data_IF_624420543543
#
_entry.id   IF_624420543543
#
_cell.length_a   1.000
_cell.length_b   1.000
_cell.length_c   1.000
_cell.angle_alpha   90.00
_cell.angle_beta   90.00
_cell.angle_gamma   90.00
#
_symmetry.space_group_name_H-M   'P 1'
#
loop_
_entity.id
_entity.type
_entity.pdbx_description
1 polymer ?
#
# COMPACT_ATOMS: atom_id res chain seq x y z
N UNK A 1 16.53 -20.78 75.18
CA UNK A 1 17.33 -21.64 75.27
C UNK A 1 17.46 -22.67 74.22
N UNK A 2 18.52 -22.83 73.34
CA UNK A 2 19.34 -23.46 72.95
C UNK A 2 18.17 -24.76 72.24
N UNK A 3 18.43 -25.29 70.87
CA UNK A 3 20.07 -24.92 70.19
C UNK A 3 19.25 -25.58 68.77
N UNK A 4 20.04 -24.91 67.50
CA UNK A 4 20.84 -25.36 66.04
C UNK A 4 20.26 -26.65 66.13
N UNK A 5 20.09 -27.22 65.05
CA UNK A 5 20.31 -28.58 63.83
C UNK A 5 20.47 -28.00 62.44
N UNK A 6 21.92 -27.48 62.18
CA UNK A 6 22.26 -28.26 60.15
C UNK A 6 21.83 -29.37 60.12
N UNK A 7 21.13 -29.22 58.74
CA UNK A 7 21.05 -30.96 58.48
C UNK A 7 21.09 -30.06 56.73
N UNK A 8 22.40 -30.01 56.22
CA UNK A 8 22.81 -30.02 54.61
C UNK A 8 22.45 -31.31 54.20
N UNK A 9 21.34 -31.06 53.08
CA UNK A 9 20.96 -32.20 51.57
C UNK A 9 21.43 -31.31 50.26
N UNK A 10 22.54 -31.99 49.99
CA UNK A 10 23.40 -32.00 48.51
C UNK A 10 22.41 -32.70 47.69
N UNK A 11 21.22 -32.08 46.94
CA UNK A 11 20.69 -32.30 45.70
C UNK A 11 21.42 -31.76 44.49
N UNK A 12 21.82 -33.00 43.84
CA UNK A 12 22.21 -32.86 42.22
C UNK A 12 21.26 -32.12 41.50
N UNK A 13 21.64 -31.06 41.32
CA UNK A 13 20.80 -30.38 40.21
C UNK A 13 21.16 -30.59 38.92
N UNK A 14 20.04 -32.02 38.17
CA UNK A 14 20.00 -31.79 37.10
C UNK A 14 20.15 -31.12 36.25
N UNK A 15 20.53 -29.86 35.28
CA UNK A 15 20.19 -29.12 34.45
C UNK A 15 19.70 -29.71 32.96
N UNK A 16 18.23 -29.81 33.41
CA UNK A 16 17.85 -29.66 32.39
C UNK A 16 17.67 -28.63 31.08
N UNK A 17 18.22 -28.94 30.13
CA UNK A 17 18.17 -27.63 29.34
C UNK A 17 17.13 -27.96 28.26
N UNK A 18 16.32 -27.13 28.24
CA UNK A 18 15.21 -26.91 27.52
C UNK A 18 15.83 -25.73 26.76
N UNK A 19 15.76 -26.59 25.38
CA UNK A 19 15.83 -25.85 24.12
C UNK A 19 14.55 -24.73 23.78
N UNK A 20 14.77 -23.64 24.61
CA UNK A 20 13.97 -22.10 24.71
C UNK A 20 13.82 -22.43 23.17
N UNK A 21 13.16 -22.93 22.24
CA UNK A 21 12.84 -22.11 20.99
C UNK A 21 12.57 -20.28 21.47
N UNK A 22 13.32 -19.73 21.00
CA UNK A 22 13.27 -17.88 21.20
C UNK A 22 11.85 -17.67 20.52
N UNK A 23 10.96 -17.13 20.84
CA UNK A 23 10.05 -16.57 19.61
C UNK A 23 10.31 -15.89 19.05
N UNK A 24 9.95 -15.96 17.21
CA UNK A 24 10.36 -15.50 16.40
C UNK A 24 10.06 -13.81 16.99
N UNK A 25 10.57 -12.90 17.22
CA UNK A 25 10.32 -11.99 17.74
C UNK A 25 9.85 -11.16 16.69
N UNK A 26 8.41 -10.44 16.69
CA UNK A 26 7.70 -9.76 16.35
C UNK A 26 8.08 -8.78 16.37
N UNK A 27 8.97 -8.82 14.92
CA UNK A 27 9.51 -7.01 14.68
C UNK A 27 8.48 -6.26 14.87
N UNK A 28 8.64 -5.46 16.00
CA UNK A 28 7.90 -4.28 16.18
C UNK A 28 8.12 -2.90 15.34
N UNK A 29 7.49 -2.48 14.52
CA UNK A 29 7.66 -1.30 13.42
C UNK A 29 7.07 -0.17 14.75
N UNK A 30 7.98 0.07 15.25
CA UNK A 30 8.19 1.26 16.34
C UNK A 30 8.35 2.97 15.92
N UNK A 31 8.76 2.49 15.19
CA UNK A 31 8.98 4.11 14.29
C UNK A 31 9.30 4.20 13.16
N UNK A 32 8.45 5.25 12.37
CA UNK A 32 8.46 5.43 10.80
C UNK A 32 10.27 5.34 10.21
N UNK A 33 10.07 5.09 9.22
CA UNK A 33 11.42 4.89 8.16
C UNK A 33 12.47 5.99 8.28
N UNK A 34 13.91 5.42 8.67
CA UNK A 34 14.78 6.51 8.74
C UNK A 34 14.99 6.76 7.12
N UNK A 35 15.71 7.94 6.53
CA UNK A 35 16.47 8.41 5.58
C UNK A 35 17.56 6.91 5.22
N UNK A 36 18.68 6.75 6.10
CA UNK A 36 18.97 5.53 6.23
C UNK A 36 18.99 4.07 5.28
N UNK A 37 17.61 3.78 6.40
CA UNK A 37 17.06 2.88 5.73
C UNK A 37 16.02 2.66 4.62
N UNK A 38 15.49 3.54 4.50
CA UNK A 38 14.90 3.78 3.02
C UNK A 38 15.63 4.04 1.82
N UNK A 39 16.85 4.29 2.33
CA UNK A 39 17.98 4.45 1.04
C UNK A 39 18.34 3.49 0.34
N UNK A 40 18.65 2.65 1.73
CA UNK A 40 18.98 0.58 1.09
C UNK A 40 17.81 0.29 0.71
N UNK A 41 16.53 0.54 0.43
CA UNK A 41 15.53 -0.12 -0.69
C UNK A 41 15.37 0.09 -1.81
N UNK A 42 15.65 -1.04 -2.39
CA UNK A 42 15.44 -1.45 -3.85
C UNK A 42 13.60 -0.90 -3.99
N UNK A 43 13.41 -0.27 -5.49
CA UNK A 43 11.69 -0.65 -5.25
C UNK A 43 11.85 -1.43 -5.39
N UNK A 44 11.68 -2.99 -5.25
CA UNK A 44 11.93 -4.11 -5.95
C UNK A 44 11.26 -4.32 -4.12
N UNK A 45 12.53 -4.17 -3.39
CA UNK A 45 12.15 -5.06 -1.78
C UNK A 45 10.70 -3.77 -0.87
N UNK A 46 10.76 -2.60 -1.51
CA UNK A 46 9.18 -1.94 -1.21
C UNK A 46 8.29 -2.55 -1.23
N UNK A 47 8.53 -3.26 -2.82
CA UNK A 47 7.35 -4.05 -3.46
C UNK A 47 6.92 -5.01 -2.62
N UNK A 48 8.27 -6.31 -1.91
CA UNK A 48 7.96 -7.18 -1.43
C UNK A 48 7.94 -6.78 0.17
N UNK A 49 7.81 -5.70 0.43
CA UNK A 49 7.24 -4.98 1.91
C UNK A 49 5.91 -4.79 1.68
N UNK A 50 5.34 -4.40 0.65
CA UNK A 50 3.73 -4.11 0.61
C UNK A 50 3.21 -5.43 0.15
N UNK A 51 3.14 -6.36 -0.60
CA UNK A 51 3.08 -7.48 -0.62
C UNK A 51 2.54 -8.46 0.40
N UNK A 52 3.60 -8.61 1.26
CA UNK A 52 3.87 -9.29 3.01
C UNK A 52 2.98 -8.39 3.33
N UNK A 53 3.24 -6.89 3.83
CA UNK A 53 1.70 -5.98 4.77
C UNK A 53 0.95 -6.84 4.18
N UNK A 54 0.21 -6.41 2.98
CA UNK A 54 -0.54 -7.32 2.99
C UNK A 54 -1.84 -8.58 2.96
N UNK A 55 -0.64 -9.84 2.85
CA UNK A 55 -0.20 -11.03 3.40
C UNK A 55 -1.05 -11.23 4.77
N UNK A 56 0.21 -9.73 6.05
CA UNK A 56 -0.46 -9.95 7.37
C UNK A 56 -1.97 -9.23 7.43
N UNK A 57 -2.14 -8.48 6.91
CA UNK A 57 -3.97 -7.73 7.05
C UNK A 57 -4.48 -8.79 6.56
N UNK A 58 -4.27 -9.58 5.69
CA UNK A 58 -5.85 -10.61 5.67
C UNK A 58 -5.52 -11.97 5.98
N UNK A 59 -4.38 -12.37 7.02
CA UNK A 59 -4.29 -12.96 8.02
C UNK A 59 -4.70 -12.76 9.40
N UNK A 60 -5.05 -11.74 9.44
CA UNK A 60 -5.56 -10.59 10.86
C UNK A 60 -3.90 -10.90 12.00
N UNK A 61 -2.69 -10.34 11.10
CA UNK A 61 -1.31 -10.74 11.88
C UNK A 61 -0.49 -9.50 11.11
N UNK A 62 -1.53 -8.56 11.64
CA UNK A 62 -0.96 -7.02 11.54
C UNK A 62 0.21 -7.02 12.21
N UNK A 63 0.83 -5.88 11.82
CA UNK A 63 2.26 -5.58 13.03
C UNK A 63 1.62 -4.78 14.19
N UNK A 64 2.18 -4.95 14.68
CA UNK A 64 2.08 -4.24 16.11
C UNK A 64 2.70 -2.42 15.65
N UNK A 65 1.53 -1.50 15.53
CA UNK A 65 1.88 -0.18 15.36
C UNK A 65 2.01 0.83 16.84
N UNK A 66 3.01 1.23 16.91
CA UNK A 66 2.93 2.24 17.96
C UNK A 66 2.55 4.11 16.99
N UNK A 67 1.47 4.08 16.83
CA UNK A 67 1.92 5.35 15.66
C UNK A 67 2.08 6.64 17.01
N UNK A 68 2.01 7.01 17.99
CA UNK A 68 2.35 7.79 18.83
C UNK A 68 4.07 8.31 18.87
N UNK A 69 4.34 6.70 18.85
CA UNK A 69 6.00 7.06 18.70
C UNK A 69 6.45 7.39 16.82
N UNK A 70 5.64 6.87 16.14
CA UNK A 70 5.70 6.82 14.67
C UNK A 70 5.53 8.17 14.06
N UNK A 71 4.33 8.96 14.52
CA UNK A 71 3.99 10.14 14.69
C UNK A 71 5.17 11.66 15.02
N UNK A 72 5.77 10.68 16.41
CA UNK A 72 6.92 11.73 16.95
C UNK A 72 8.12 11.80 16.23
N UNK A 73 8.51 10.57 15.63
CA UNK A 73 9.81 9.91 15.21
C UNK A 73 9.63 11.02 13.99
N UNK A 74 8.67 10.86 13.25
CA UNK A 74 8.50 11.78 11.92
C UNK A 74 7.72 13.66 11.62
N UNK A 75 7.68 13.64 13.16
CA UNK A 75 7.52 15.06 13.24
C UNK A 75 8.45 16.08 12.26
N UNK A 76 10.00 15.93 12.26
CA UNK A 76 11.08 16.48 11.86
C UNK A 76 11.44 16.47 10.42
N UNK A 77 10.59 14.97 9.81
CA UNK A 77 11.33 14.67 8.82
C UNK A 77 10.40 13.41 8.68
N UNK A 78 10.25 13.20 7.41
CA UNK A 78 9.72 12.21 6.85
C UNK A 78 10.58 11.26 5.82
N UNK A 79 10.57 9.93 5.30
CA UNK A 79 11.28 9.70 4.37
C UNK A 79 10.42 7.99 3.91
N UNK A 80 9.76 8.85 3.16
CA UNK A 80 8.35 7.72 2.90
C UNK A 80 8.81 6.59 1.48
N UNK A 81 8.49 5.05 1.50
CA UNK A 81 9.26 4.50 0.34
C UNK A 81 8.64 4.91 -0.86
N UNK A 82 7.49 4.94 -0.14
CA UNK A 82 6.34 4.81 -2.04
C UNK A 82 5.42 6.66 -1.94
N UNK A 83 4.58 6.21 -2.96
CA UNK A 83 3.62 7.45 -3.21
C UNK A 83 2.54 6.20 -3.84
N UNK A 84 1.00 6.13 -3.06
CA UNK A 84 0.17 5.23 -3.36
C UNK A 84 -0.97 6.21 -3.77
N UNK A 85 -1.42 6.09 -5.45
CA UNK A 85 -2.82 6.76 -5.33
C UNK A 85 -3.95 5.44 -6.15
N UNK A 86 -4.91 6.03 -4.91
CA UNK A 86 -6.07 5.18 -4.56
C UNK A 86 -7.07 5.66 -4.64
N UNK A 87 -8.25 4.78 -4.73
CA UNK A 87 -9.58 5.38 -4.46
C UNK A 87 -9.94 6.34 -3.15
N UNK A 88 -10.99 7.10 -2.91
CA UNK A 88 -11.23 7.54 -2.04
C UNK A 88 -12.82 6.96 -0.90
N UNK A 89 -12.23 5.16 -1.94
CA UNK A 89 -13.23 4.34 -1.48
C UNK A 89 -13.14 4.11 0.57
N UNK A 90 -14.11 4.13 0.83
CA UNK A 90 -13.95 3.85 2.54
C UNK A 90 -13.49 2.93 2.85
N UNK A 91 -13.60 1.89 2.21
CA UNK A 91 -13.39 0.26 2.39
C UNK A 91 -11.89 0.17 1.77
N UNK A 92 -11.23 1.21 1.20
CA UNK A 92 -9.45 0.49 0.57
C UNK A 92 -9.08 1.56 0.80
N UNK A 93 -8.89 1.70 2.48
CA UNK A 93 -7.34 2.61 2.83
C UNK A 93 -6.09 1.39 2.74
N UNK A 94 -5.65 2.28 1.97
CA UNK A 94 -3.70 1.64 1.08
C UNK A 94 -3.15 1.21 2.16
N UNK A 95 -2.83 1.68 3.07
CA UNK A 95 -1.69 1.61 4.41
C UNK A 95 -2.25 0.66 5.23
N UNK A 96 -3.61 0.64 5.44
CA UNK A 96 -4.32 -0.62 6.60
C UNK A 96 -3.67 -1.52 5.79
N UNK A 97 -4.71 -1.81 4.44
CA UNK A 97 -4.21 -2.83 3.82
C UNK A 97 -2.92 -3.55 3.91
N UNK A 98 -1.82 -2.56 3.33
CA UNK A 98 -0.65 -2.96 3.38
C UNK A 98 0.58 -3.08 4.33
N UNK A 99 -0.27 -2.89 5.91
CA UNK A 99 -0.01 -2.77 6.67
C UNK A 99 1.27 -2.10 7.03
N UNK A 100 0.80 -0.76 6.58
CA UNK A 100 2.05 -0.05 6.86
C UNK A 100 1.72 1.29 7.45
N UNK A 101 2.81 1.79 8.41
CA UNK A 101 2.75 2.63 9.42
C UNK A 101 2.63 4.12 9.23
N UNK A 102 2.67 5.35 10.08
CA UNK A 102 2.77 6.64 9.81
C UNK A 102 4.38 6.75 9.07
N UNK A 103 4.19 7.70 8.48
CA UNK A 103 5.55 7.76 7.37
C UNK A 103 5.66 7.23 6.60
N UNK A 104 5.09 5.79 6.56
CA UNK A 104 6.01 5.04 5.51
C UNK A 104 5.56 5.05 3.94
N UNK A 105 4.78 5.56 3.60
CA UNK A 105 4.01 5.69 2.26
C UNK A 105 3.66 7.55 2.52
N UNK A 106 3.17 8.01 1.06
CA UNK A 106 2.30 9.36 1.03
C UNK A 106 0.81 8.47 0.65
N UNK A 107 0.19 9.14 0.56
CA UNK A 107 -1.33 8.75 0.13
C UNK A 107 -2.00 9.74 -0.68
N UNK A 108 -1.99 9.47 -2.15
CA UNK A 108 -3.36 10.43 -2.93
C UNK A 108 -4.07 9.43 -3.05
N UNK A 109 -5.43 10.05 -2.85
CA UNK A 109 -6.66 9.32 -2.87
C UNK A 109 -7.79 10.56 -3.66
N UNK A 110 -8.28 9.57 -4.55
CA UNK A 110 -9.32 10.09 -5.38
C UNK A 110 -10.14 9.50 -6.35
N UNK A 111 -11.36 9.67 -6.89
CA UNK A 111 -12.57 8.60 -7.02
C UNK A 111 -12.09 8.10 -8.25
N UNK A 112 -12.05 6.80 -8.72
CA UNK A 112 -11.37 6.16 -9.71
C UNK A 112 -10.06 5.88 -9.48
N UNK A 113 -9.49 6.60 -8.47
CA UNK A 113 -7.62 6.44 -8.38
C UNK A 113 -6.94 7.30 -9.86
N UNK A 114 -8.10 8.15 -10.57
CA UNK A 114 -7.31 8.68 -12.15
C UNK A 114 -6.14 9.65 -11.06
N UNK A 115 -5.44 10.02 -12.51
CA UNK A 115 -4.21 11.16 -12.51
C UNK A 115 -4.64 12.60 -12.69
N UNK A 116 -4.52 13.32 -12.03
CA UNK A 116 -4.50 15.14 -12.81
C UNK A 116 -3.39 15.65 -12.25
N UNK A 117 -3.41 17.01 -12.74
CA UNK A 117 -1.89 17.64 -12.45
C UNK A 117 -1.34 17.86 -10.99
N UNK A 118 -2.57 18.10 -9.99
CA UNK A 118 -2.05 17.90 -8.96
C UNK A 118 -1.84 16.86 -8.17
N UNK A 119 -2.38 15.51 -8.45
CA UNK A 119 -2.10 14.19 -8.22
C UNK A 119 -0.35 13.66 -8.76
N UNK A 120 -0.07 14.42 -10.19
CA UNK A 120 1.06 14.18 -10.65
C UNK A 120 1.82 14.86 -10.33
N UNK A 121 1.91 16.25 -9.47
CA UNK A 121 3.24 16.83 -9.07
C UNK A 121 3.30 16.67 -7.64
N UNK A 122 2.02 16.10 -7.02
CA UNK A 122 2.37 15.33 -5.78
C UNK A 122 3.28 14.39 -5.64
N UNK A 123 3.34 13.57 -7.03
CA UNK A 123 3.83 12.10 -7.23
C UNK A 123 5.50 13.04 -7.53
N UNK A 124 5.26 13.82 -8.31
CA UNK A 124 6.50 14.26 -8.48
C UNK A 124 7.58 14.97 -7.45
N UNK A 125 6.70 15.67 -6.33
CA UNK A 125 7.25 15.90 -5.04
C UNK A 125 7.89 14.41 -4.25
N UNK A 126 6.60 13.68 -4.09
CA UNK A 126 7.09 12.30 -3.37
C UNK A 126 8.35 11.56 -3.92
N UNK A 127 8.21 11.59 -4.89
CA UNK A 127 10.09 10.64 -5.63
C UNK A 127 10.98 11.50 -6.03
N UNK A 128 10.92 12.92 -6.24
CA UNK A 128 12.75 13.40 -6.94
C UNK A 128 12.73 14.07 -5.59
N UNK A 129 11.78 14.91 -4.49
CA UNK A 129 11.85 15.76 -3.81
C UNK A 129 12.45 15.04 -2.66
N UNK A 130 11.33 14.01 -1.50
CA UNK A 130 11.21 13.29 -1.01
C UNK A 130 12.19 12.03 -1.19
N UNK A 131 12.33 11.24 -1.82
CA UNK A 131 13.12 10.25 -2.50
C UNK A 131 12.50 8.67 -2.37
N UNK A 132 10.71 8.91 -2.55
CA UNK A 132 9.90 7.71 -2.48
C UNK A 132 10.90 7.01 -3.84
N UNK A 133 10.36 5.28 -3.63
CA UNK A 133 10.85 4.71 -5.24
C UNK A 133 9.77 4.12 -5.69
N UNK A 134 8.36 4.02 -5.27
CA UNK A 134 7.35 3.55 -5.73
C UNK A 134 6.93 3.98 -6.06
N UNK A 135 5.73 4.25 -7.31
CA UNK A 135 4.56 5.20 -7.11
C UNK A 135 3.48 3.70 -7.87
N UNK A 136 2.68 3.63 -6.83
CA UNK A 136 1.56 2.54 -6.79
C UNK A 136 0.05 3.12 -6.93
N UNK A 137 0.05 2.70 -8.22
CA UNK A 137 -1.70 3.23 -8.63
C UNK A 137 -2.76 1.61 -8.28
N UNK A 138 -3.39 1.63 -7.47
CA UNK A 138 -4.28 0.88 -7.01
C UNK A 138 -5.83 0.90 -6.81
N UNK A 139 -6.21 0.01 -8.14
CA UNK A 139 -7.70 0.07 -7.91
C UNK A 139 -8.70 -0.87 -7.52
N UNK A 140 -9.74 -1.29 -7.14
CA UNK A 140 -10.54 -1.98 -6.16
C UNK A 140 -12.01 -2.71 -6.93
N UNK A 141 -11.66 -3.54 -6.33
CA UNK A 141 -13.17 -4.58 -6.94
C UNK A 141 -14.70 -3.56 -6.84
N UNK A 142 -15.86 -3.75 -7.41
CA UNK A 142 -16.97 -2.84 -7.22
C UNK A 142 -16.72 -1.62 -6.69
N UNK A 143 -15.58 -0.72 -7.79
CA UNK A 143 -15.84 0.80 -7.46
C UNK A 143 -16.66 1.68 -8.13
N UNK A 144 -17.43 2.43 -7.20
CA UNK A 144 -18.37 3.01 -7.70
C UNK A 144 -18.22 4.47 -8.27
N UNK A 145 -17.00 4.93 -8.73
CA UNK A 145 -16.84 5.42 -9.84
C UNK A 145 -16.50 5.12 -11.04
N UNK A 146 -16.01 3.67 -11.60
CA UNK A 146 -15.98 3.22 -12.33
C UNK A 146 -17.44 2.65 -12.97
N UNK A 147 -18.68 2.33 -11.82
CA UNK A 147 -19.88 2.19 -12.42
C UNK A 147 -20.52 3.03 -12.94
N UNK A 148 -20.24 4.72 -12.23
CA UNK A 148 -20.61 5.93 -12.48
C UNK A 148 -20.46 6.09 -13.85
N UNK A 149 -19.00 5.63 -14.04
CA UNK A 149 -17.86 5.94 -15.65
C UNK A 149 -19.07 4.97 -16.61
N UNK A 150 -19.41 4.05 -16.20
CA UNK A 150 -20.08 3.13 -17.11
C UNK A 150 -21.55 3.26 -17.64
N UNK A 151 -22.19 3.80 -16.77
CA UNK A 151 -23.62 4.06 -16.55
C UNK A 151 -23.89 5.48 -17.13
N UNK A 152 -22.74 6.16 -17.35
CA UNK A 152 -22.76 7.71 -18.03
C UNK A 152 -23.09 8.58 -16.97
N UNK A 153 -23.41 8.27 -15.37
CA UNK A 153 -23.98 9.03 -14.78
C UNK A 153 -23.28 10.66 -14.87
N UNK A 154 -24.23 11.52 -14.55
CA UNK A 154 -24.39 12.81 -14.63
C UNK A 154 -24.67 13.41 -13.03
N UNK A 155 -23.61 14.27 -12.31
CA UNK A 155 -23.89 14.79 -11.63
C UNK A 155 -22.75 16.11 -11.18
N UNK A 156 -23.02 17.44 -11.45
CA UNK A 156 -21.79 18.36 -11.15
C UNK A 156 -20.47 18.02 -11.42
N UNK A 157 -19.56 18.31 -10.92
CA UNK A 157 -17.95 18.09 -10.75
C UNK A 157 -17.87 16.31 -11.35
N UNK A 158 -18.88 15.52 -10.41
CA UNK A 158 -18.50 14.20 -10.78
C UNK A 158 -18.26 14.22 -11.83
N UNK A 159 -19.53 14.82 -12.91
CA UNK A 159 -19.47 14.16 -14.74
C UNK A 159 -18.03 14.51 -15.22
N UNK A 160 -17.46 15.51 -14.70
CA UNK A 160 -16.20 15.90 -15.31
C UNK A 160 -15.11 14.53 -14.83
N UNK A 161 -15.15 14.16 -13.15
CA UNK A 161 -14.26 13.06 -12.98
C UNK A 161 -14.26 11.76 -13.46
N UNK A 162 -15.73 11.40 -13.70
CA UNK A 162 -15.77 10.08 -14.67
C UNK A 162 -15.71 10.08 -16.36
N UNK A 163 -16.08 11.24 -16.66
CA UNK A 163 -14.86 11.72 -17.67
C UNK A 163 -14.01 10.97 -18.20
N UNK A 164 -12.88 11.42 -17.06
CA UNK A 164 -11.50 11.22 -17.55
C UNK A 164 -11.48 9.07 -16.84
N UNK A 165 -12.39 8.42 -16.40
CA UNK A 165 -12.50 6.67 -16.47
C UNK A 165 -13.11 6.23 -17.47
N UNK A 166 -13.57 7.18 -18.57
CA UNK A 166 -14.60 6.65 -20.17
C UNK A 166 -13.37 6.14 -20.45
N UNK A 167 -12.38 6.73 -21.31
CA UNK A 167 -11.46 5.75 -21.92
C UNK A 167 -11.36 4.47 -21.13
N UNK A 168 -10.65 3.99 -19.99
CA UNK A 168 -10.84 2.80 -19.91
C UNK A 168 -12.23 1.58 -19.69
N UNK A 169 -13.34 2.21 -20.19
CA UNK A 169 -14.73 1.88 -20.20
C UNK A 169 -14.50 1.03 -21.83
N UNK A 170 -13.89 2.46 -22.72
CA UNK A 170 -13.63 2.16 -24.13
C UNK A 170 -12.87 0.80 -24.39
N UNK A 171 -11.60 0.96 -24.04
CA UNK A 171 -10.36 0.12 -24.44
C UNK A 171 -10.72 -1.34 -23.80
N UNK A 172 -11.77 -1.39 -22.80
CA UNK A 172 -12.19 -3.20 -22.45
C UNK A 172 -12.67 -3.98 -22.94
N UNK A 173 -11.95 -4.96 -23.79
CA UNK A 173 -12.71 -5.73 -24.01
C UNK A 173 -13.39 -7.10 -23.30
N UNK A 174 -14.85 -7.04 -23.39
CA UNK A 174 -15.53 -7.80 -22.72
C UNK A 174 -16.68 -8.68 -23.58
N UNK A 175 -17.00 -9.74 -23.01
CA UNK A 175 -17.58 -10.56 -23.58
C UNK A 175 -18.65 -10.79 -22.44
N UNK A 176 -19.95 -10.14 -22.76
CA UNK A 176 -21.16 -10.16 -21.97
C UNK A 176 -21.43 -8.80 -21.90
N UNK A 177 -22.30 -8.36 -20.82
CA UNK A 177 -23.10 -7.38 -20.18
C UNK A 177 -21.83 -6.31 -19.70
N UNK A 178 -22.01 -4.99 -20.66
CA UNK A 178 -21.59 -4.15 -19.95
C UNK A 178 -22.27 -2.78 -19.31
N UNK A 179 -22.66 -3.35 -18.14
CA UNK A 179 -23.28 -2.21 -17.59
C UNK A 179 -22.83 -2.18 -16.03
N UNK A 180 -22.68 -0.83 -15.50
CA UNK A 180 -22.40 -0.92 -13.77
C UNK A 180 -23.17 -2.05 -12.50
N UNK A 181 -23.57 -2.48 -13.13
CA UNK A 181 -24.44 -4.04 -12.66
C UNK A 181 -23.86 -5.06 -12.70
N UNK A 182 -22.58 -5.49 -13.55
CA UNK A 182 -22.33 -6.37 -14.10
C UNK A 182 -21.14 -6.40 -13.25
N UNK A 183 -20.13 -7.01 -11.97
CA UNK A 183 -19.20 -6.37 -11.42
C UNK A 183 -18.17 -7.21 -11.96
N UNK A 184 -17.85 -8.07 -12.70
CA UNK A 184 -16.97 -8.90 -13.60
C UNK A 184 -16.80 -7.62 -14.86
N UNK A 185 -17.50 -7.32 -15.44
CA UNK A 185 -17.14 -6.09 -16.30
C UNK A 185 -16.37 -4.69 -15.75
N UNK A 186 -17.05 -4.57 -14.76
CA UNK A 186 -16.50 -3.21 -13.57
C UNK A 186 -15.37 -3.68 -13.32
N UNK A 187 -14.98 -4.55 -13.06
CA UNK A 187 -13.28 -5.12 -12.57
C UNK A 187 -12.45 -5.12 -13.17
N UNK A 188 -12.94 -5.74 -14.02
CA UNK A 188 -12.03 -5.64 -15.98
C UNK A 188 -11.25 -4.11 -16.16
N UNK A 189 -12.75 -3.33 -16.18
CA UNK A 189 -12.83 -1.77 -16.46
C UNK A 189 -11.73 -1.11 -15.47
N UNK A 190 -11.92 -1.31 -14.01
CA UNK A 190 -11.10 -0.98 -12.52
C UNK A 190 -9.56 -1.02 -12.85
N UNK A 191 -9.12 -2.65 -13.47
CA UNK A 191 -7.94 -2.79 -13.79
C UNK A 191 -7.55 -2.08 -15.44
N UNK A 192 -8.14 -1.86 -16.62
CA UNK A 192 -7.81 -1.38 -17.17
C UNK A 192 -7.61 0.22 -16.97
N UNK A 193 -8.73 0.63 -16.24
CA UNK A 193 -8.39 2.06 -16.24
C UNK A 193 -6.96 2.19 -14.46
N UNK A 194 -6.35 1.32 -14.25
CA UNK A 194 -4.93 1.87 -13.24
C UNK A 194 -3.94 1.41 -14.70
N UNK A 195 -3.80 0.23 -15.51
CA UNK A 195 -3.16 0.54 -16.22
C UNK A 195 -3.02 1.85 -17.73
N UNK A 196 -4.52 2.34 -17.56
CA UNK A 196 -4.14 3.31 -18.15
C UNK A 196 -4.08 4.81 -17.48
N UNK A 197 -3.93 4.66 -16.32
CA UNK A 197 -3.36 5.31 -15.21
C UNK A 197 -2.11 5.88 -14.90
N UNK A 198 -1.53 4.21 -15.08
CA UNK A 198 0.11 4.60 -14.93
C UNK A 198 0.56 4.66 -16.33
N UNK A 199 0.29 4.44 -17.32
CA UNK A 199 0.50 5.14 -18.99
C UNK A 199 0.07 6.51 -18.95
N UNK A 200 -0.75 7.08 -18.09
CA UNK A 200 -0.85 8.77 -18.36
C UNK A 200 0.32 9.77 -17.68
N UNK A 201 0.49 9.25 -16.26
CA UNK A 201 1.23 9.21 -14.85
C UNK A 201 2.84 9.80 -16.02
N UNK A 202 3.23 8.51 -16.61
CA UNK A 202 4.21 8.37 -17.52
C UNK A 202 4.29 9.49 -18.46
N UNK A 203 3.12 9.98 -19.28
CA UNK A 203 3.05 10.33 -20.34
C UNK A 203 2.99 12.28 -19.49
N UNK A 204 2.49 12.00 -18.67
CA UNK A 204 2.30 14.15 -18.24
C UNK A 204 3.63 14.26 -17.69
N UNK A 205 4.41 13.10 -17.49
CA UNK A 205 5.50 13.42 -16.20
C UNK A 205 6.79 13.25 -16.48
N UNK A 206 7.74 14.08 -17.36
CA UNK A 206 8.90 13.57 -17.99
C UNK A 206 9.94 13.20 -16.64
N UNK A 207 9.82 13.53 -15.27
CA UNK A 207 10.53 13.53 -14.06
C UNK A 207 10.65 12.11 -13.67
N UNK A 208 8.63 11.94 -13.32
CA UNK A 208 8.56 10.40 -13.53
C UNK A 208 9.50 9.54 -14.18
N UNK A 209 8.64 9.83 -15.65
CA UNK A 209 9.79 9.23 -16.96
C UNK A 209 10.88 8.42 -16.72
N UNK A 210 12.14 9.70 -16.27
CA UNK A 210 12.88 9.83 -16.42
C UNK A 210 13.91 8.86 -15.01
N UNK A 211 12.67 9.72 -13.90
CA UNK A 211 13.41 8.07 -12.48
C UNK A 211 13.19 6.77 -13.17
N UNK A 212 11.89 6.38 -13.60
CA UNK A 212 11.74 5.14 -13.94
C UNK A 212 12.74 4.49 -15.42
N UNK A 213 12.83 5.18 -15.93
CA UNK A 213 14.00 5.00 -16.58
C UNK A 213 15.56 4.84 -15.86
N UNK A 214 15.66 5.50 -15.02
CA UNK A 214 16.85 5.42 -14.55
C UNK A 214 16.96 4.19 -13.67
N UNK A 215 15.63 3.34 -13.38
CA UNK A 215 15.66 3.08 -12.23
C UNK A 215 15.74 2.79 -11.06
N UNK A 216 15.60 4.42 -10.76
CA UNK A 216 14.87 4.87 -9.33
C UNK A 216 14.05 5.20 -8.66
N UNK A 217 13.02 4.80 -9.53
CA UNK A 217 11.38 4.73 -9.14
C UNK A 217 11.16 3.34 -10.56
N UNK A 218 9.82 2.56 -9.87
CA UNK A 218 9.03 2.15 -10.58
C UNK A 218 7.63 2.23 -9.87
N UNK A 219 6.90 2.42 -10.94
CA UNK A 219 5.46 2.47 -11.10
C UNK A 219 4.93 0.95 -11.41
N UNK A 220 3.91 0.64 -10.45
CA UNK A 220 3.46 -0.51 -10.53
C UNK A 220 1.54 -0.48 -10.17
N UNK A 221 1.21 -1.22 -11.02
CA UNK A 221 -0.69 -1.11 -10.86
C UNK A 221 -0.90 -2.16 -9.96
N UNK A 222 -1.83 -2.19 -9.12
CA UNK A 222 -2.52 -3.04 -7.97
C UNK A 222 -3.62 -3.20 -7.82
N UNK A 223 -4.75 -4.27 -7.94
CA UNK A 223 -6.15 -4.45 -7.50
C UNK A 223 -6.39 -4.95 -6.22
N UNK A 224 -7.04 -4.14 -5.24
CA UNK A 224 -7.29 -4.56 -3.98
C UNK A 224 -8.63 -5.19 -4.43
N UNK A 225 -8.87 -6.53 -3.73
CA UNK A 225 -10.32 -7.27 -3.33
C UNK A 225 -10.69 -7.11 -2.23
N UNK A 226 -11.97 -6.51 -2.31
CA UNK A 226 -13.03 -5.88 -1.05
C UNK A 226 -13.16 -6.84 -0.70
N UNK A 227 -13.72 -8.67 -1.62
CA UNK A 227 -14.32 -9.53 -0.24
C UNK A 227 -12.95 -10.23 0.44
N UNK A 228 -11.48 -10.29 -0.31
CA UNK A 228 -10.90 -11.60 0.00
C UNK A 228 -9.57 -10.55 0.87
N UNK A 229 -9.40 -9.85 0.52
CA UNK A 229 -8.64 -8.62 0.96
C UNK A 229 -7.32 -8.84 0.21
N UNK A 230 -7.66 -9.45 -1.00
CA UNK A 230 -6.00 -9.53 -1.55
C UNK A 230 -5.67 -8.27 -2.58
N UNK A 231 -4.44 -7.85 -2.20
CA UNK A 231 -3.96 -7.22 -3.46
C UNK A 231 -3.41 -7.82 -4.63
N UNK A 232 -3.75 -8.19 -5.99
CA UNK A 232 -2.88 -7.94 -7.05
C UNK A 232 -2.30 -7.03 -7.44
N UNK A 233 -0.66 -7.72 -7.75
CA UNK A 233 0.26 -6.39 -8.38
C UNK A 233 0.52 -6.94 -9.84
N UNK A 234 0.49 -6.22 -10.51
CA UNK A 234 0.84 -6.13 -11.73
C UNK A 234 1.62 -5.12 -12.34
N UNK A 235 2.14 -4.96 -13.62
CA UNK A 235 2.91 -4.22 -14.25
C UNK A 235 2.84 -3.69 -15.85
#
# INVERSE_FOLDING_TARGET
>A
MNRRGFLSITGIASVATILGVAPVGRVVYAAALTRAQRDKLTPDDIIALMKKGNERFRLGQESPHDYLAQQKGSAKGQYPAAVILSCIDSRAPAETIMDLGIGDCFNARVAGNIANDDIVGSMEFACKIAGAKVVLVMGHTACGAIKGAIDKVQLGKLTGLLAKVRPAVEATRYQGERSGKNYDFVDAVARKNVELTMADIRRRSAILADLETSGAVRTVGAMYNLETGLVEFFS
#
